data_IF_168709632174
#
_entry.id   IF_168709632174
#
_cell.length_a   1.000
_cell.length_b   1.000
_cell.length_c   1.000
_cell.angle_alpha   90.00
_cell.angle_beta   90.00
_cell.angle_gamma   90.00
#
_symmetry.space_group_name_H-M   'P 1'
#
loop_
_entity.id
_entity.type
_entity.pdbx_description
1 polymer ?
#
# COMPACT_ATOMS: atom_id res chain seq x y z
N UNK A 1 -10.13 -7.66 25.51
CA UNK A 1 -9.85 -8.88 24.68
C UNK A 1 -8.97 -9.13 24.27
N UNK A 2 -8.39 -9.93 23.90
CA UNK A 2 -7.09 -10.72 23.69
C UNK A 2 -7.00 -10.20 21.77
N UNK A 3 -5.50 -9.14 21.77
CA UNK A 3 -4.84 -9.14 20.52
C UNK A 3 -3.63 -10.07 20.10
N UNK A 4 -3.70 -10.29 19.14
CA UNK A 4 -2.57 -11.48 18.67
C UNK A 4 -1.92 -10.46 17.06
N UNK A 5 -0.68 -10.43 17.28
CA UNK A 5 0.13 -10.04 16.36
C UNK A 5 1.38 -11.81 15.97
N UNK A 6 1.07 -12.02 14.65
CA UNK A 6 1.96 -12.82 14.27
C UNK A 6 2.40 -12.30 12.94
N UNK A 7 4.25 -12.79 13.10
CA UNK A 7 5.19 -12.77 11.89
C UNK A 7 4.63 -12.60 10.98
N UNK A 8 4.61 -11.44 10.24
CA UNK A 8 4.89 -11.66 8.91
C UNK A 8 5.79 -12.88 7.53
N UNK A 9 5.18 -13.87 7.33
CA UNK A 9 5.10 -14.59 6.46
C UNK A 9 5.76 -14.40 4.86
N UNK A 10 4.86 -13.48 4.76
CA UNK A 10 5.05 -13.09 3.10
C UNK A 10 6.56 -12.68 2.71
N UNK A 11 7.39 -13.36 1.38
CA UNK A 11 8.84 -12.77 1.27
C UNK A 11 8.62 -11.45 0.78
N UNK A 12 10.28 -11.35 2.18
CA UNK A 12 10.24 -10.12 2.24
C UNK A 12 9.36 -8.47 2.23
N UNK A 13 8.56 -9.36 3.28
CA UNK A 13 7.80 -8.90 4.53
C UNK A 13 8.75 -8.42 5.54
N UNK A 14 8.78 -7.49 6.06
CA UNK A 14 9.48 -6.99 7.59
C UNK A 14 9.02 -6.08 8.21
N UNK A 15 7.77 -5.47 7.86
CA UNK A 15 7.25 -5.05 8.66
C UNK A 15 6.06 -6.01 9.61
N UNK A 16 5.30 -5.37 10.86
CA UNK A 16 4.40 -6.13 11.91
C UNK A 16 3.62 -5.55 12.10
N UNK A 17 2.38 -6.23 12.77
CA UNK A 17 1.29 -5.77 12.72
C UNK A 17 0.84 -4.69 13.89
N UNK A 18 1.78 -4.94 14.87
CA UNK A 18 1.82 -3.70 16.04
C UNK A 18 3.17 -3.53 16.43
N UNK A 19 3.59 -2.06 16.42
CA UNK A 19 4.52 -1.81 17.12
C UNK A 19 4.41 -1.94 18.67
N UNK A 20 6.05 -1.88 19.45
CA UNK A 20 5.45 -1.74 20.84
C UNK A 20 4.85 -0.53 21.42
N UNK A 21 4.92 0.58 20.63
CA UNK A 21 3.90 1.88 20.96
C UNK A 21 2.62 1.76 21.08
N UNK A 22 2.22 1.01 19.80
CA UNK A 22 0.53 0.97 19.81
C UNK A 22 0.30 -0.81 20.43
N UNK A 23 0.82 -1.61 21.01
CA UNK A 23 1.16 -2.71 21.48
C UNK A 23 0.67 -1.98 23.31
N UNK A 24 1.38 -0.68 23.91
CA UNK A 24 0.90 -0.27 25.05
C UNK A 24 0.06 0.44 25.15
N UNK A 25 -0.43 1.36 24.20
CA UNK A 25 -1.75 1.90 23.86
C UNK A 25 -3.19 0.78 24.08
N UNK A 26 -2.95 -0.49 23.54
CA UNK A 26 -3.92 -1.79 23.48
C UNK A 26 -3.67 -2.25 25.52
N UNK A 27 -2.88 -2.66 25.72
CA UNK A 27 -2.64 -2.27 27.05
C UNK A 27 -3.26 -1.90 28.09
N UNK A 28 -2.71 -0.15 27.64
CA UNK A 28 -3.32 0.99 28.48
C UNK A 28 -4.73 1.04 28.65
N UNK A 29 -5.50 0.36 27.50
CA UNK A 29 -7.00 0.47 27.55
C UNK A 29 -7.59 -1.04 27.67
N UNK A 30 -6.63 -1.87 28.62
CA UNK A 30 -6.81 -2.89 29.74
C UNK A 30 -7.23 -4.22 28.43
N UNK A 31 -6.61 -4.00 27.18
CA UNK A 31 -6.88 -5.20 25.88
C UNK A 31 -5.57 -5.88 26.29
N UNK A 32 -5.33 -7.20 26.27
CA UNK A 32 -4.02 -8.08 26.54
C UNK A 32 -3.64 -8.22 25.13
N UNK A 33 -2.25 -8.51 24.74
CA UNK A 33 -1.68 -8.71 23.73
C UNK A 33 -0.98 -9.69 23.78
N UNK A 34 -0.48 -10.47 22.42
CA UNK A 34 0.30 -11.64 22.19
C UNK A 34 1.12 -11.73 21.23
N UNK A 35 1.86 -11.63 20.93
CA UNK A 35 3.07 -11.30 19.78
C UNK A 35 4.14 -12.67 19.62
N UNK A 36 3.83 -12.72 18.62
CA UNK A 36 4.90 -13.98 17.73
C UNK A 36 6.16 -13.89 17.98
N UNK A 37 7.45 -14.58 18.84
CA UNK A 37 8.39 -14.78 18.76
C UNK A 37 9.18 -14.07 17.59
N UNK A 38 10.11 -12.78 17.68
CA UNK A 38 10.42 -12.28 16.28
C UNK A 38 9.90 -11.74 15.38
N UNK A 39 8.82 -11.17 15.82
CA UNK A 39 7.59 -10.77 14.83
C UNK A 39 7.94 -9.75 14.31
N UNK A 40 8.76 -8.07 15.13
CA UNK A 40 9.39 -7.18 14.60
C UNK A 40 11.00 -6.69 14.77
N UNK A 41 11.60 -8.10 15.00
CA UNK A 41 13.18 -7.91 14.84
C UNK A 41 13.85 -7.46 13.52
N UNK A 42 13.26 -7.69 12.94
CA UNK A 42 13.53 -7.49 11.41
C UNK A 42 13.89 -5.81 11.09
N UNK A 43 13.18 -5.13 12.06
CA UNK A 43 13.41 -4.05 12.30
C UNK A 43 13.58 -3.41 13.39
N UNK A 44 14.15 -4.11 14.20
CA UNK A 44 14.74 -3.48 15.80
C UNK A 44 13.82 -3.33 16.64
N UNK A 45 12.40 -4.38 16.07
CA UNK A 45 11.83 -4.21 17.53
C UNK A 45 11.98 -5.70 18.35
N UNK A 46 12.69 -5.87 19.10
CA UNK A 46 13.06 -6.94 20.15
C UNK A 46 11.45 -7.26 20.31
N UNK A 47 11.72 -8.49 21.10
CA UNK A 47 10.58 -9.12 22.11
C UNK A 47 10.72 -8.86 23.17
N UNK A 48 12.05 -8.35 23.64
CA UNK A 48 12.11 -7.58 25.06
C UNK A 48 11.26 -6.54 25.17
N UNK A 49 11.10 -5.78 24.07
CA UNK A 49 10.42 -4.36 24.10
C UNK A 49 9.04 -4.35 23.95
N UNK A 50 8.33 -5.60 23.48
CA UNK A 50 6.95 -5.93 23.78
C UNK A 50 7.09 -6.06 24.35
N UNK A 51 7.68 -7.15 25.76
CA UNK A 51 7.34 -7.29 27.01
C UNK A 51 7.41 -6.41 27.56
N UNK A 52 8.65 -5.24 27.19
CA UNK A 52 8.61 -4.19 28.46
C UNK A 52 6.88 -3.16 28.10
N UNK A 53 6.24 -3.44 26.90
CA UNK A 53 5.27 -2.39 26.60
C UNK A 53 4.00 -3.24 27.01
N UNK A 54 4.22 -4.33 28.03
CA UNK A 54 2.98 -5.24 28.27
C UNK A 54 2.20 -6.69 27.18
N UNK A 55 3.49 -6.73 26.49
CA UNK A 55 2.70 -7.85 25.68
C UNK A 55 3.39 -9.32 26.08
N UNK A 56 2.56 -10.39 25.96
CA UNK A 56 3.10 -11.78 26.15
C UNK A 56 3.36 -11.65 24.75
N UNK A 57 4.80 -13.18 25.08
CA UNK A 57 5.48 -13.87 23.58
C UNK A 57 5.05 -14.69 23.32
N UNK A 58 4.21 -15.20 22.45
CA UNK A 58 3.77 -16.61 21.55
C UNK A 58 5.46 -17.24 21.29
N UNK A 59 5.06 -18.47 21.41
CA UNK A 59 6.32 -19.12 20.70
C UNK A 59 6.63 -19.64 19.18
N UNK A 60 4.76 -20.01 18.94
CA UNK A 60 4.43 -19.76 17.33
C UNK A 60 3.61 -19.07 16.74
N UNK A 61 3.08 -18.58 15.73
CA UNK A 61 1.91 -18.19 14.76
C UNK A 61 0.59 -19.14 15.53
N UNK A 62 0.51 -20.54 15.22
CA UNK A 62 -0.49 -21.08 15.89
C UNK A 62 -1.21 -20.94 17.18
N UNK A 63 -0.42 -20.21 17.79
CA UNK A 63 -0.40 -20.16 19.39
C UNK A 63 -1.25 -19.04 19.55
N UNK A 64 -0.83 -17.81 18.39
CA UNK A 64 -1.31 -16.41 18.27
C UNK A 64 -2.92 -16.53 17.48
N UNK A 65 -2.81 -17.54 16.65
CA UNK A 65 -3.79 -17.30 15.62
C UNK A 65 -5.09 -17.83 16.69
N UNK A 66 -4.52 -19.33 17.77
CA UNK A 66 -5.59 -20.28 18.61
C UNK A 66 -6.40 -19.51 19.63
N UNK A 67 -5.39 -18.75 20.00
CA UNK A 67 -5.58 -17.84 21.46
C UNK A 67 -6.50 -16.33 21.58
N UNK A 68 -6.45 -15.60 20.33
CA UNK A 68 -6.21 -14.26 19.75
C UNK A 68 -7.96 -14.13 19.40
N UNK A 69 -8.80 -13.47 20.32
CA UNK A 69 -9.76 -12.52 20.01
C UNK A 69 -9.65 -12.08 18.35
N UNK A 70 -8.70 -10.96 18.20
CA UNK A 70 -8.54 -10.18 16.92
C UNK A 70 -6.95 -10.48 16.62
N UNK A 71 -6.54 -10.57 15.50
CA UNK A 71 -5.55 -10.90 14.63
C UNK A 71 -4.96 -9.61 13.78
N UNK A 72 -4.17 -8.78 14.35
CA UNK A 72 -3.60 -7.60 13.53
C UNK A 72 -2.33 -8.37 13.02
N UNK A 73 -2.41 -7.49 11.36
CA UNK A 73 -1.03 -8.24 10.25
C UNK A 73 -1.32 -7.05 9.61
N UNK A 74 -0.22 -6.95 8.39
CA UNK A 74 0.54 -5.89 7.47
C UNK A 74 -0.37 -6.79 6.25
N UNK A 75 0.45 -7.93 5.99
CA UNK A 75 -0.10 -8.44 4.48
C UNK A 75 -1.21 -9.17 4.81
N UNK A 76 -1.98 -9.48 3.51
CA UNK A 76 -2.84 -10.53 3.57
C UNK A 76 -2.50 -12.14 4.22
N UNK A 77 -3.55 -12.83 4.69
CA UNK A 77 -2.81 -14.24 5.07
C UNK A 77 -2.38 -15.28 4.31
N UNK A 78 -1.56 -15.65 4.47
CA UNK A 78 -1.44 -17.02 3.22
C UNK A 78 -2.41 -18.25 3.47
N UNK A 79 -2.29 -19.18 2.50
CA UNK A 79 -3.09 -20.26 2.87
C UNK A 79 -3.43 -20.85 4.02
N UNK A 80 -2.17 -21.27 4.82
CA UNK A 80 -1.97 -21.91 5.77
C UNK A 80 -2.28 -21.00 6.92
N UNK A 81 -2.29 -19.27 7.23
CA UNK A 81 -2.23 -18.50 8.04
C UNK A 81 -4.02 -18.29 8.28
N UNK A 82 -4.78 -18.54 7.04
CA UNK A 82 -6.28 -18.28 6.24
C UNK A 82 -6.79 -19.85 7.27
N UNK A 83 -6.05 -21.07 7.12
CA UNK A 83 -6.82 -21.83 8.02
C UNK A 83 -6.97 -22.02 9.32
N UNK A 84 -5.82 -21.15 9.96
CA UNK A 84 -5.96 -21.21 11.09
C UNK A 84 -7.10 -20.03 11.64
N UNK A 85 -7.38 -19.49 11.14
CA UNK A 85 -8.36 -18.62 11.19
C UNK A 85 -10.02 -19.33 11.38
N UNK A 86 -10.52 -18.69 12.65
CA UNK A 86 -12.03 -19.25 13.06
C UNK A 86 -13.42 -18.34 13.10
N UNK A 87 -14.29 -18.79 13.34
CA UNK A 87 -15.41 -18.52 13.38
C UNK A 87 -15.18 -17.42 15.05
N UNK A 88 -16.49 -16.07 14.77
CA UNK A 88 -15.67 -15.76 15.92
C UNK A 88 -14.84 -14.61 16.23
N UNK A 89 -13.61 -14.56 15.32
CA UNK A 89 -12.21 -14.18 15.29
C UNK A 89 -12.38 -13.14 14.24
N UNK A 90 -12.08 -11.61 14.42
CA UNK A 90 -11.47 -11.14 14.35
C UNK A 90 -10.43 -10.89 13.28
N UNK A 91 -9.92 -10.48 11.86
CA UNK A 91 -8.81 -10.00 11.10
C UNK A 91 -8.55 -9.17 10.67
N UNK A 92 -7.73 -7.66 10.74
CA UNK A 92 -7.39 -6.62 10.61
C UNK A 92 -6.04 -6.42 10.28
N UNK A 93 -6.01 -6.17 9.06
CA UNK A 93 -5.13 -6.20 7.62
C UNK A 93 -5.02 -5.94 6.43
N UNK A 94 -4.54 -5.84 5.28
CA UNK A 94 -4.47 -5.52 4.21
C UNK A 94 -4.70 -6.78 3.75
N UNK A 95 -6.08 -7.09 2.20
CA UNK A 95 -6.61 -8.01 2.18
C UNK A 95 -6.43 -8.76 0.50
N UNK A 96 -6.35 -7.29 -0.63
CA UNK A 96 -6.72 -6.96 -1.99
C UNK A 96 -7.40 -7.97 -2.45
N UNK A 97 -8.84 -8.54 -2.09
CA UNK A 97 -9.32 -9.63 -2.30
C UNK A 97 -9.81 -10.27 -3.88
N UNK A 98 -10.15 -8.83 -4.49
CA UNK A 98 -10.78 -8.63 -6.15
C UNK A 98 -9.62 -9.88 -7.15
N UNK A 99 -8.20 -9.67 -6.81
CA UNK A 99 -7.66 -10.65 -7.56
C UNK A 99 -7.01 -11.89 -6.90
N UNK A 100 -7.22 -12.25 -6.18
CA UNK A 100 -7.15 -13.74 -4.61
C UNK A 100 -8.11 -14.29 -4.80
N UNK A 101 -9.05 -15.34 -5.85
CA UNK A 101 -9.65 -16.22 -5.58
C UNK A 101 -9.77 -16.81 -4.26
N UNK A 102 -8.35 -17.63 -4.35
CA UNK A 102 -7.79 -19.04 -3.15
C UNK A 102 -7.82 -18.35 -1.49
N UNK A 103 -7.57 -16.62 -1.70
CA UNK A 103 -7.51 -16.31 -0.44
C UNK A 103 -9.02 -16.04 0.25
N UNK A 104 -10.04 -15.26 -1.32
CA UNK A 104 -10.96 -14.92 -0.58
C UNK A 104 -11.95 -16.26 -0.31
N UNK A 105 -11.70 -17.38 -1.03
CA UNK A 105 -12.51 -18.65 -0.85
C UNK A 105 -11.92 -19.24 0.82
N UNK A 106 -10.82 -19.16 1.19
CA UNK A 106 -10.66 -19.57 2.00
C UNK A 106 -10.91 -18.41 3.18
N UNK A 107 -11.00 -17.43 3.36
CA UNK A 107 -11.20 -15.97 4.45
C UNK A 107 -12.75 -16.65 4.49
N UNK A 108 -13.61 -16.79 3.48
CA UNK A 108 -15.11 -16.89 3.93
C UNK A 108 -15.53 -18.48 4.40
N UNK A 109 -14.02 -19.54 4.23
CA UNK A 109 -14.73 -20.89 4.64
C UNK A 109 -14.31 -20.93 6.32
N UNK A 110 -13.32 -19.49 6.60
CA UNK A 110 -12.90 -19.13 7.96
C UNK A 110 -14.16 -19.20 9.01
N UNK A 111 -14.99 -18.41 8.23
CA UNK A 111 -16.15 -17.70 9.11
C UNK A 111 -15.81 -16.38 10.15
N UNK A 112 -14.80 -16.27 9.56
CA UNK A 112 -13.98 -15.20 10.71
C UNK A 112 -14.90 -13.78 10.06
N UNK A 113 -14.55 -12.78 10.82
CA UNK A 113 -14.76 -11.53 10.68
C UNK A 113 -13.48 -10.62 9.81
N UNK A 114 -13.50 -10.36 8.77
CA UNK A 114 -12.36 -9.38 7.64
C UNK A 114 -12.36 -8.54 7.84
N UNK A 115 -11.96 -7.50 7.97
CA UNK A 115 -11.90 -6.09 7.91
C UNK A 115 -9.97 -5.84 7.29
N UNK A 116 -10.54 -4.65 5.36
CA UNK A 116 -9.50 -4.63 5.14
C UNK A 116 -8.94 -2.85 5.22
N UNK A 117 -7.97 -2.99 5.13
CA UNK A 117 -7.24 -1.62 5.73
C UNK A 117 -7.64 -0.73 4.08
N UNK A 118 -7.41 -1.18 3.52
CA UNK A 118 -7.85 -0.37 1.86
C UNK A 118 -9.04 -0.24 1.34
N UNK A 119 -10.02 -0.58 2.55
CA UNK A 119 -11.60 -0.47 2.10
C UNK A 119 -12.00 0.67 3.30
N UNK A 120 -11.18 0.56 4.17
CA UNK A 120 -11.67 1.93 5.35
C UNK A 120 -11.91 2.88 4.58
N UNK A 121 -12.67 4.20 4.89
CA UNK A 121 -12.55 5.60 3.95
C UNK A 121 -12.80 6.33 5.09
N UNK A 122 -12.63 7.67 4.61
CA UNK A 122 -12.63 8.76 5.42
C UNK A 122 -13.96 9.73 5.06
N UNK A 123 -14.03 11.01 5.69
CA UNK A 123 -15.21 11.67 5.49
C UNK A 123 -15.18 12.64 4.04
N UNK A 124 -13.88 12.78 3.28
CA UNK A 124 -12.90 13.59 2.22
C UNK A 124 -13.10 12.27 0.88
N UNK A 125 -13.62 10.95 1.38
CA UNK A 125 -13.69 10.22 0.09
C UNK A 125 -12.06 9.28 0.19
N UNK A 126 -11.22 9.93 1.25
CA UNK A 126 -9.98 9.34 0.96
C UNK A 126 -9.72 7.74 1.32
N UNK A 127 -8.84 6.98 1.38
CA UNK A 127 -8.23 5.72 1.87
C UNK A 127 -7.65 5.73 3.01
N UNK A 128 -7.88 6.01 4.38
CA UNK A 128 -6.52 7.16 5.52
C UNK A 128 -5.48 5.90 5.82
N UNK A 129 -5.91 4.42 5.73
CA UNK A 129 -5.26 3.43 6.13
C UNK A 129 -4.49 3.02 5.35
N UNK A 130 -4.41 3.26 3.50
CA UNK A 130 -4.06 3.38 2.61
C UNK A 130 -3.10 4.57 2.15
N UNK A 131 -3.56 5.66 2.58
CA UNK A 131 -2.64 6.59 2.68
C UNK A 131 -1.20 6.97 2.79
N UNK A 132 -0.66 6.47 4.36
CA UNK A 132 0.51 6.35 4.26
C UNK A 132 1.75 5.73 3.88
N UNK A 133 1.16 4.34 3.16
CA UNK A 133 1.69 3.53 2.09
C UNK A 133 1.65 4.14 0.94
N UNK A 134 0.87 5.44 0.42
CA UNK A 134 0.78 5.09 -0.50
C UNK A 134 1.93 6.38 -0.29
N UNK A 135 2.26 7.04 0.63
CA UNK A 135 3.13 8.04 0.68
C UNK A 135 4.35 7.82 0.79
N UNK A 136 4.77 6.70 1.36
CA UNK A 136 6.10 5.76 1.28
C UNK A 136 6.55 6.08 0.23
N UNK A 137 5.43 4.92 -0.76
CA UNK A 137 5.64 4.43 -1.79
C UNK A 137 5.89 5.75 -3.01
N UNK A 138 5.18 6.67 -3.10
CA UNK A 138 5.45 7.96 -3.28
C UNK A 138 6.84 8.46 -3.81
N UNK A 139 7.75 8.64 -2.09
CA UNK A 139 8.71 8.99 -1.50
C UNK A 139 9.85 7.74 -2.31
N UNK A 140 9.56 6.44 -2.06
CA UNK A 140 10.75 5.86 -2.30
C UNK A 140 11.02 5.31 -3.81
N UNK A 141 9.60 6.33 -4.96
CA UNK A 141 9.85 6.05 -6.13
C UNK A 141 11.06 7.11 -6.78
N UNK A 142 10.62 8.12 -6.45
CA UNK A 142 12.51 8.69 -6.47
C UNK A 142 13.36 8.47 -6.14
N UNK A 143 13.79 8.02 -4.73
CA UNK A 143 14.75 7.43 -4.75
C UNK A 143 15.65 5.85 -5.31
N UNK A 144 14.67 5.28 -5.78
CA UNK A 144 15.02 3.95 -6.51
C UNK A 144 14.92 4.37 -7.94
N UNK A 145 14.15 5.34 -8.59
CA UNK A 145 14.17 6.09 -9.75
C UNK A 145 15.90 6.79 -10.10
N UNK A 146 16.60 7.50 -8.77
CA UNK A 146 17.68 8.63 -8.97
C UNK A 146 18.66 7.71 -8.86
N UNK A 147 18.45 6.10 -8.15
CA UNK A 147 19.82 5.34 -8.26
C UNK A 147 19.29 4.57 -9.19
N UNK A 148 18.72 4.00 -10.33
CA UNK A 148 19.13 3.19 -11.23
C UNK A 148 19.41 4.56 -12.42
N UNK A 149 18.70 5.27 -11.80
CA UNK A 149 19.22 6.56 -13.67
C UNK A 149 20.91 6.66 -13.26
N UNK A 150 21.81 6.38 -12.49
CA UNK A 150 23.21 6.32 -12.19
C UNK A 150 23.49 5.21 -13.72
N UNK A 151 24.83 5.02 -14.26
CA UNK A 151 24.98 4.24 -15.52
C UNK A 151 25.67 2.92 -15.10
N UNK A 152 25.86 2.51 -13.55
CA UNK A 152 26.15 1.11 -13.38
C UNK A 152 24.73 0.49 -13.06
N UNK A 153 23.48 1.05 -13.11
CA UNK A 153 22.32 0.34 -13.00
C UNK A 153 22.08 0.29 -14.35
N UNK A 154 22.56 0.54 -15.56
CA UNK A 154 22.06 1.08 -16.78
C UNK A 154 21.09 2.25 -17.48
N UNK A 155 20.93 3.18 -16.21
CA UNK A 155 20.62 4.47 -16.73
C UNK A 155 21.58 5.58 -17.58
N UNK A 156 21.06 6.37 -17.84
CA UNK A 156 21.54 7.69 -18.41
C UNK A 156 22.90 8.47 -17.67
N UNK A 157 22.85 8.36 -16.84
CA UNK A 157 24.02 8.45 -15.41
C UNK A 157 23.56 10.36 -15.43
N UNK A 158 22.20 10.57 -15.17
CA UNK A 158 21.71 11.83 -14.97
C UNK A 158 21.38 11.97 -13.51
N UNK A 159 22.82 12.59 -13.09
CA UNK A 159 21.97 13.06 -11.32
C UNK A 159 20.54 14.34 -11.60
N UNK A 160 20.06 13.68 -10.43
CA UNK A 160 18.60 14.86 -10.45
C UNK A 160 18.73 15.89 -10.21
N UNK A 161 19.33 16.12 -8.98
CA UNK A 161 19.69 17.73 -8.41
C UNK A 161 20.36 18.79 -9.25
N UNK A 162 21.36 17.94 -10.72
CA UNK A 162 22.49 18.73 -11.48
C UNK A 162 23.43 19.28 -10.81
N UNK A 163 24.09 20.44 -10.79
CA UNK A 163 25.68 20.86 -10.36
C UNK A 163 25.30 22.41 -10.65
N UNK A 164 25.83 23.18 -10.35
CA UNK A 164 25.98 24.75 -10.29
C UNK A 164 27.01 24.96 -11.94
N UNK A 165 25.96 24.88 -13.16
CA UNK A 165 26.53 24.92 -14.67
C UNK A 165 26.38 23.63 -15.32
N UNK A 166 25.41 22.73 -14.74
CA UNK A 166 24.84 21.74 -14.94
C UNK A 166 23.45 21.69 -15.21
N UNK A 167 22.45 21.17 -15.37
CA UNK A 167 21.12 20.87 -15.66
C UNK A 167 20.87 20.03 -14.76
N UNK A 168 19.56 20.42 -14.20
CA UNK A 168 19.11 19.01 -13.46
C UNK A 168 18.47 18.31 -14.33
N UNK A 169 18.16 17.19 -13.51
CA UNK A 169 17.22 15.84 -14.57
C UNK A 169 15.68 16.37 -14.64
N UNK A 170 15.32 15.60 -15.61
CA UNK A 170 14.05 16.01 -16.03
C UNK A 170 12.75 15.04 -15.23
N UNK A 171 11.96 15.03 -14.26
CA UNK A 171 10.85 14.09 -13.54
C UNK A 171 9.83 14.34 -14.10
N UNK A 172 8.88 13.93 -14.58
CA UNK A 172 7.32 13.42 -15.09
C UNK A 172 6.85 12.54 -13.99
N UNK A 173 5.75 13.04 -13.59
CA UNK A 173 5.20 11.99 -12.34
C UNK A 173 3.62 12.28 -13.52
N UNK A 174 2.99 10.80 -13.41
CA UNK A 174 1.66 10.99 -13.77
C UNK A 174 0.80 10.42 -13.09
N UNK A 175 0.14 11.21 -12.59
CA UNK A 175 -0.89 11.11 -11.50
C UNK A 175 -0.78 12.55 -10.09
N UNK A 176 -1.40 13.00 -10.06
CA UNK A 176 -1.32 14.05 -8.68
C UNK A 176 -1.82 13.62 -7.12
N UNK A 177 -2.28 12.45 -6.81
CA UNK A 177 -2.80 12.01 -5.69
C UNK A 177 -1.88 11.55 -4.92
N UNK A 178 -2.14 11.17 -3.61
CA UNK A 178 -1.08 10.86 -2.53
C UNK A 178 0.59 10.44 -2.63
N UNK A 179 0.56 9.44 -3.96
CA UNK A 179 2.07 9.06 -4.23
C UNK A 179 2.45 9.86 -5.23
N UNK A 180 1.90 11.12 -6.08
CA UNK A 180 2.73 11.89 -6.52
C UNK A 180 3.03 13.20 -6.40
N UNK A 181 2.31 13.21 -5.21
CA UNK A 181 2.71 14.74 -4.21
C UNK A 181 4.05 14.53 -3.62
N UNK A 182 4.09 13.21 -2.75
CA UNK A 182 4.88 12.63 -2.07
C UNK A 182 5.91 12.61 -3.57
N UNK A 183 6.17 11.94 -4.33
CA UNK A 183 7.28 11.41 -5.39
C UNK A 183 7.43 13.23 -6.17
N UNK A 184 7.20 13.94 -6.32
CA UNK A 184 7.08 15.58 -6.52
C UNK A 184 7.69 16.36 -5.16
N UNK A 185 7.60 16.09 -3.87
CA UNK A 185 8.10 16.36 -3.46
C UNK A 185 9.54 16.32 -2.95
N UNK A 186 9.50 15.14 -3.46
CA UNK A 186 11.23 14.37 -2.96
C UNK A 186 11.77 14.71 -4.68
N UNK A 187 11.40 14.48 -5.39
CA UNK A 187 12.23 14.49 -7.21
C UNK A 187 12.36 16.43 -6.60
N UNK A 188 11.95 17.40 -6.39
CA UNK A 188 12.16 18.75 -6.10
C UNK A 188 13.01 19.36 -4.92
N UNK A 189 12.70 18.54 -3.89
CA UNK A 189 14.00 18.19 -3.04
C UNK A 189 15.24 17.94 -3.08
N UNK A 190 15.79 17.42 -4.15
CA UNK A 190 16.60 16.78 -4.54
C UNK A 190 16.87 17.89 -6.01
N UNK A 191 16.32 18.69 -6.25
CA UNK A 191 16.45 19.57 -7.57
C UNK A 191 16.54 19.61 -8.52
N UNK A 192 15.58 18.39 -8.43
CA UNK A 192 14.92 18.27 -10.11
C UNK A 192 14.26 18.74 -10.61
N UNK A 193 14.23 19.00 -11.89
CA UNK A 193 12.79 19.60 -12.56
C UNK A 193 11.76 18.98 -12.92
N UNK A 194 10.48 19.23 -12.14
CA UNK A 194 9.43 18.17 -11.99
C UNK A 194 8.06 19.07 -12.45
N UNK A 195 7.85 17.83 -13.26
CA UNK A 195 5.89 18.07 -13.81
C UNK A 195 5.53 16.95 -13.68
N UNK A 196 4.13 17.38 -12.59
CA UNK A 196 2.97 16.60 -12.58
C UNK A 196 1.70 16.98 -13.63
N UNK A 197 1.78 15.43 -14.06
CA UNK A 197 0.31 15.55 -15.00
C UNK A 197 -1.19 15.33 -14.32
N UNK A 198 -1.91 15.55 -13.98
CA UNK A 198 -3.68 15.09 -13.52
C UNK A 198 -4.73 16.10 -14.66
N UNK A 199 -5.63 14.91 -14.52
CA UNK A 199 -7.36 15.40 -15.10
C UNK A 199 -8.02 16.28 -14.04
N UNK A 200 -7.50 16.28 -12.83
CA UNK A 200 -8.53 17.42 -11.53
C UNK A 200 -8.05 18.63 -11.61
N UNK A 201 -8.47 19.74 -12.48
CA UNK A 201 -7.91 20.97 -12.30
C UNK A 201 -8.17 21.49 -10.81
N UNK A 202 -9.36 20.70 -9.87
CA UNK A 202 -9.28 21.33 -8.78
C UNK A 202 -7.98 20.95 -7.96
N UNK A 203 -7.05 19.85 -8.32
CA UNK A 203 -6.01 19.01 -7.92
C UNK A 203 -4.60 19.66 -8.35
N UNK A 204 -4.67 20.09 -9.64
CA UNK A 204 -3.50 20.58 -10.23
C UNK A 204 -3.47 21.93 -9.33
N UNK A 205 -4.98 23.11 -8.93
CA UNK A 205 -4.24 24.08 -8.68
C UNK A 205 -3.80 23.83 -7.03
N UNK A 206 -4.46 22.63 -6.19
CA UNK A 206 -3.91 22.49 -4.91
C UNK A 206 -2.44 21.78 -5.39
N UNK A 207 -1.78 21.52 -6.18
CA UNK A 207 -0.77 21.23 -6.11
C UNK A 207 0.40 22.72 -6.64
N UNK A 208 0.10 23.17 -7.40
CA UNK A 208 0.34 24.82 -7.31
C UNK A 208 0.94 25.57 -6.55
N UNK A 209 -0.66 25.62 -5.42
CA UNK A 209 -0.71 26.16 -4.23
C UNK A 209 0.65 25.43 -3.17
N UNK A 210 0.78 23.72 -3.51
CA UNK A 210 1.28 23.42 -2.21
C UNK A 210 3.30 23.01 -2.40
N UNK A 211 3.33 23.86 -3.78
CA UNK A 211 4.64 24.05 -4.26
C UNK A 211 5.14 25.69 -4.64
N UNK A 212 4.46 25.77 -4.59
CA UNK A 212 4.13 27.53 -4.65
C UNK A 212 4.87 27.70 -5.87
N UNK A 213 3.92 27.33 -7.54
CA UNK A 213 4.44 27.07 -8.66
C UNK A 213 5.79 26.74 -9.03
N UNK A 214 6.51 25.80 -7.83
CA UNK A 214 8.14 25.57 -8.41
C UNK A 214 7.96 24.14 -8.84
N UNK A 215 7.05 23.00 -9.31
CA UNK A 215 6.51 22.03 -9.77
C UNK A 215 5.42 22.68 -10.56
N UNK A 216 5.72 21.77 -12.20
CA UNK A 216 4.71 22.50 -13.26
C UNK A 216 3.62 21.36 -13.18
N UNK A 217 2.22 22.22 -13.33
CA UNK A 217 1.06 21.48 -13.02
C UNK A 217 0.82 21.62 -14.18
N UNK A 218 0.13 20.28 -15.02
CA UNK A 218 -0.40 19.94 -16.37
C UNK A 218 -1.40 19.42 -16.73
N UNK A 219 -2.50 19.55 -17.62
CA UNK A 219 -3.59 18.91 -17.61
C UNK A 219 -2.98 17.67 -18.53
N UNK A 220 -3.64 16.49 -17.80
CA UNK A 220 -3.32 15.41 -18.88
C UNK A 220 -3.73 15.35 -20.04
N UNK A 221 -3.39 15.55 -21.26
CA UNK A 221 -3.84 15.31 -22.75
C UNK A 221 -2.74 13.74 -22.85
N UNK A 222 -3.25 13.22 -23.90
CA UNK A 222 -2.41 12.70 -24.80
C UNK A 222 -0.99 13.23 -25.44
N UNK A 223 -1.17 14.52 -25.76
CA UNK A 223 -0.10 14.93 -25.93
C UNK A 223 1.06 15.41 -25.12
N UNK A 224 0.12 16.08 -24.13
CA UNK A 224 0.90 16.04 -23.00
C UNK A 224 1.70 14.74 -22.38
N UNK A 225 0.79 13.78 -21.85
CA UNK A 225 1.93 12.67 -21.94
C UNK A 225 3.10 12.52 -23.04
N UNK A 226 2.96 12.45 -24.29
CA UNK A 226 3.98 12.27 -25.53
C UNK A 226 4.82 13.49 -25.09
N UNK A 227 4.85 14.44 -24.78
CA UNK A 227 5.79 15.00 -24.90
C UNK A 227 6.71 15.17 -23.65
N UNK A 228 6.09 14.85 -22.58
CA UNK A 228 6.92 15.27 -21.38
C UNK A 228 7.27 13.97 -20.79
N UNK A 229 6.92 12.50 -21.57
CA UNK A 229 7.52 11.57 -21.30
C UNK A 229 8.36 11.49 -22.29
N UNK A 230 8.82 11.09 -23.55
CA UNK A 230 9.78 11.55 -24.06
C UNK A 230 11.06 12.54 -23.39
N UNK A 231 11.20 13.55 -23.03
CA UNK A 231 11.73 14.30 -22.41
C UNK A 231 12.17 13.93 -20.95
N UNK A 232 11.41 13.36 -20.18
CA UNK A 232 11.95 12.59 -19.32
C UNK A 232 13.21 11.78 -18.74
N UNK A 233 14.05 11.75 -18.00
CA UNK A 233 15.15 11.35 -17.55
C UNK A 233 14.03 10.05 -16.51
N UNK A 234 13.52 10.54 -15.96
CA UNK A 234 12.81 9.91 -14.57
C UNK A 234 11.10 10.16 -15.11
N UNK A 235 10.16 9.11 -15.10
CA UNK A 235 8.98 8.55 -15.26
C UNK A 235 8.49 7.84 -13.89
N UNK A 236 7.78 9.08 -12.94
CA UNK A 236 6.84 8.25 -11.73
C UNK A 236 5.01 7.69 -12.13
N UNK A 237 4.95 7.00 -12.36
CA UNK A 237 3.36 6.19 -12.25
C UNK A 237 2.57 5.98 -11.39
N UNK A 238 2.18 7.23 -10.99
CA UNK A 238 1.05 7.52 -9.84
C UNK A 238 -0.38 7.55 -9.68
N UNK A 239 -0.82 6.84 -10.57
CA UNK A 239 -2.02 6.45 -10.86
C UNK A 239 -2.86 5.40 -9.89
N UNK A 240 -3.75 6.01 -9.50
CA UNK A 240 -4.72 4.87 -8.56
C UNK A 240 -6.33 4.96 -9.15
N UNK A 241 -6.84 3.73 -9.50
CA UNK A 241 -8.47 3.73 -9.71
C UNK A 241 -9.02 3.00 -8.47
N UNK A 242 -9.66 3.58 -7.23
CA UNK A 242 -9.48 2.70 -6.17
C UNK A 242 -10.83 1.21 -6.64
N UNK A 243 -10.56 -0.18 -6.41
CA UNK A 243 -10.93 -0.99 -6.82
C UNK A 243 -11.18 -1.92 -8.57
N UNK A 244 -10.40 -1.01 -9.07
CA UNK A 244 -9.77 -1.45 -10.39
C UNK A 244 -8.72 -1.67 -11.17
N UNK A 245 -8.37 -2.38 -12.34
CA UNK A 245 -6.84 -2.00 -12.71
C UNK A 245 -6.57 -0.91 -13.31
N UNK A 246 -4.97 -0.32 -13.11
CA UNK A 246 -4.53 0.94 -13.51
C UNK A 246 -4.73 0.91 -14.88
N UNK A 247 -4.96 2.31 -15.38
CA UNK A 247 -5.07 2.91 -16.83
C UNK A 247 -3.85 2.44 -17.90
N UNK A 248 -3.41 1.78 -18.96
CA UNK A 248 -2.21 1.99 -19.17
C UNK A 248 -2.40 3.25 -19.98
N UNK A 249 -0.84 3.99 -19.55
CA UNK A 249 -1.32 5.47 -20.00
C UNK A 249 0.06 5.59 -20.85
N UNK A 250 1.15 4.56 -20.73
CA UNK A 250 2.38 4.93 -21.77
C UNK A 250 2.31 3.22 -22.87
N UNK A 251 1.96 3.42 -23.36
CA UNK A 251 2.15 2.75 -24.58
C UNK A 251 3.21 2.28 -25.49
N UNK A 252 3.97 0.88 -25.54
CA UNK A 252 5.36 0.58 -26.04
C UNK A 252 5.56 2.00 -26.90
N UNK A 253 5.14 2.12 -27.84
CA UNK A 253 5.58 2.99 -28.88
C UNK A 253 6.40 4.24 -27.97
N UNK A 254 5.29 4.92 -27.20
CA UNK A 254 6.08 6.05 -26.52
C UNK A 254 7.18 5.92 -25.82
N UNK A 255 7.49 4.48 -25.17
CA UNK A 255 8.38 4.18 -23.99
C UNK A 255 9.64 3.59 -24.79
N UNK A 256 9.40 3.33 -26.18
CA UNK A 256 10.46 3.36 -27.34
C UNK A 256 11.06 4.74 -27.69
N UNK A 257 10.17 5.52 -27.41
CA UNK A 257 10.65 7.04 -28.15
C UNK A 257 11.38 8.04 -26.67
N UNK A 258 10.93 7.33 -25.77
CA UNK A 258 11.93 7.94 -24.57
C UNK A 258 13.27 7.90 -24.79
N UNK A 259 14.06 8.89 -24.27
CA UNK A 259 15.58 8.88 -24.24
C UNK A 259 16.54 7.39 -23.61
N UNK A 260 17.38 6.95 -23.89
CA UNK A 260 18.03 5.67 -23.49
C UNK A 260 18.62 5.89 -22.21
N UNK A 261 18.53 5.12 -21.45
CA UNK A 261 18.99 5.32 -20.23
C UNK A 261 17.75 5.91 -18.99
N UNK A 262 16.85 6.39 -19.93
CA UNK A 262 15.62 6.77 -18.89
C UNK A 262 14.91 5.76 -17.76
N UNK A 263 14.03 6.41 -16.58
CA UNK A 263 13.86 5.59 -15.74
C UNK A 263 12.41 5.85 -15.61
N UNK A 264 11.49 4.47 -15.86
CA UNK A 264 10.12 4.21 -15.86
C UNK A 264 9.46 3.91 -14.14
N UNK A 265 9.29 4.24 -12.92
CA UNK A 265 8.92 3.43 -11.68
C UNK A 265 7.43 3.66 -11.75
N UNK A 266 6.98 1.92 -11.64
CA UNK A 266 5.99 2.27 -11.57
C UNK A 266 4.91 1.45 -10.86
N UNK A 267 4.54 2.96 -9.39
CA UNK A 267 3.68 2.59 -8.58
C UNK A 267 2.91 2.05 -8.46
N UNK A 268 1.58 1.88 -9.44
CA UNK A 268 0.77 1.60 -9.39
C UNK A 268 0.76 0.05 -10.34
N UNK A 269 2.05 -0.73 -9.84
CA UNK A 269 2.60 -2.32 -10.47
C UNK A 269 1.46 -3.02 -9.59
N UNK A 270 1.31 -3.14 -8.08
CA UNK A 270 0.35 -3.48 -7.59
C UNK A 270 -1.13 -3.39 -7.90
N UNK A 271 -1.58 -3.28 -8.88
CA UNK A 271 -2.41 -3.11 -9.53
C UNK A 271 -2.57 -3.38 -11.29
N UNK A 272 -1.93 -4.32 -11.90
CA UNK A 272 -1.05 -4.18 -13.12
C UNK A 272 -0.72 -3.55 -13.67
N UNK A 273 -0.05 -2.21 -13.32
CA UNK A 273 0.65 -1.41 -13.69
C UNK A 273 -0.08 -0.44 -14.43
N UNK A 274 0.39 0.84 -14.33
CA UNK A 274 0.05 1.66 -15.83
C UNK A 274 0.62 2.06 -17.21
N UNK A 275 1.93 1.50 -17.12
CA UNK A 275 2.70 1.44 -18.43
C UNK A 275 2.64 -0.12 -18.94
N UNK A 276 2.12 -0.27 -20.41
CA UNK A 276 2.09 -1.36 -20.98
C UNK A 276 2.90 -2.22 -20.92
N UNK A 277 3.95 -1.91 -20.80
CA UNK A 277 5.49 -2.52 -20.71
C UNK A 277 5.70 -3.20 -19.47
N UNK A 278 5.10 -2.77 -18.57
CA UNK A 278 5.28 -3.13 -16.83
C UNK A 278 4.46 -4.10 -16.34
N UNK A 279 5.88 -4.99 -15.80
CA UNK A 279 6.63 -6.36 -15.49
C UNK A 279 6.27 -6.28 -14.30
N UNK A 280 5.44 -6.66 -12.72
CA UNK A 280 6.00 -7.18 -11.16
C UNK A 280 7.50 -7.81 -11.04
N UNK A 281 8.09 -6.88 -10.35
CA UNK A 281 9.27 -7.44 -10.04
C UNK A 281 9.55 -7.41 -8.23
N UNK A 282 10.76 -7.67 -7.83
CA UNK A 282 11.07 -7.89 -6.66
C UNK A 282 11.90 -7.38 -6.23
N UNK A 283 12.22 -7.00 -4.71
CA UNK A 283 13.59 -6.36 -4.09
C UNK A 283 14.63 -7.06 -4.33
N UNK A 284 14.74 -8.43 -4.89
CA UNK A 284 16.25 -8.93 -5.29
C UNK A 284 16.29 -8.75 -6.28
N UNK A 285 15.73 -8.60 -7.19
CA UNK A 285 15.30 -8.40 -8.98
C UNK A 285 14.89 -7.43 -9.51
N UNK A 286 14.98 -6.07 -9.05
CA UNK A 286 13.89 -4.85 -9.08
C UNK A 286 14.09 -4.02 -10.76
N UNK A 287 14.88 -4.76 -11.53
CA UNK A 287 14.99 -3.61 -12.64
C UNK A 287 14.67 -4.93 -13.85
N UNK A 288 14.29 -4.73 -14.77
CA UNK A 288 14.09 -4.62 -16.19
C UNK A 288 14.63 -3.54 -17.51
N UNK A 289 15.33 -4.20 -18.71
CA UNK A 289 15.55 -2.60 -19.90
C UNK A 289 14.50 -3.71 -21.10
N UNK A 290 14.14 -2.81 -21.68
CA UNK A 290 13.20 -2.49 -22.65
C UNK A 290 13.47 -1.26 -23.72
N UNK A 291 13.62 -1.66 -24.73
CA UNK A 291 13.81 -0.27 -25.67
C UNK A 291 15.23 0.55 -25.07
N UNK A 292 15.79 0.62 -24.34
CA UNK A 292 17.09 1.06 -23.66
C UNK A 292 16.55 1.81 -22.49
N UNK A 293 15.17 1.74 -22.20
CA UNK A 293 14.60 2.26 -20.87
C UNK A 293 14.77 1.29 -19.77
N UNK A 294 15.00 1.43 -18.69
CA UNK A 294 14.92 0.90 -17.48
C UNK A 294 13.29 1.00 -16.70
N UNK A 295 13.43 -0.35 -16.77
CA UNK A 295 11.75 -0.35 -15.80
C UNK A 295 11.61 -1.16 -14.13
N UNK A 296 11.77 0.26 -13.33
CA UNK A 296 11.52 -0.33 -12.01
C UNK A 296 10.32 -0.91 -11.76
N UNK A 297 9.36 -2.24 -11.34
CA UNK A 297 7.98 -2.42 -11.36
C UNK A 297 7.86 -3.07 -9.99
N UNK A 298 8.55 -2.69 -8.75
CA UNK A 298 9.24 -3.59 -7.58
C UNK A 298 7.73 -3.13 -6.98
N UNK A 299 6.82 -4.58 -6.93
CA UNK A 299 5.78 -4.60 -5.76
C UNK A 299 5.71 -4.24 -4.28
N UNK A 300 4.74 -3.98 -3.43
CA UNK A 300 5.27 -3.72 -2.28
C UNK A 300 6.54 -2.98 -1.89
N UNK A 301 6.46 -1.50 -2.73
CA UNK A 301 8.15 -0.93 -2.18
C UNK A 301 8.39 -0.37 -0.93
N UNK A 302 6.77 0.16 -0.32
CA UNK A 302 6.82 -0.07 1.08
C UNK A 302 7.52 -1.40 1.92
N UNK A 303 7.68 -2.12 1.65
CA UNK A 303 8.61 -3.25 2.69
C UNK A 303 10.16 -2.98 2.48
N UNK A 304 10.66 -2.27 1.42
CA UNK A 304 12.34 -2.27 1.65
C UNK A 304 12.25 -1.13 2.82
N UNK A 305 11.41 -0.37 3.10
CA UNK A 305 11.65 0.60 4.43
C UNK A 305 10.86 0.28 5.67
N UNK A 306 11.06 -0.96 5.69
CA UNK A 306 9.64 -1.38 6.82
C UNK A 306 9.45 -0.78 8.18
N UNK A 307 10.77 -0.20 8.68
CA UNK A 307 10.85 0.25 10.12
C UNK A 307 9.82 1.19 10.00
N UNK A 308 9.95 2.43 8.67
CA UNK A 308 9.29 3.69 8.71
C UNK A 308 8.35 2.92 8.03
N UNK A 309 7.83 1.82 7.45
CA UNK A 309 6.73 1.91 7.06
C UNK A 309 5.59 1.53 8.05
N UNK A 310 5.68 0.40 9.09
CA UNK A 310 5.44 0.46 10.00
C UNK A 310 5.00 1.16 11.18
N UNK A 311 5.81 2.03 11.50
CA UNK A 311 5.10 3.35 12.36
C UNK A 311 4.19 4.13 11.33
N UNK A 312 4.12 4.13 10.59
CA UNK A 312 3.23 5.33 9.51
C UNK A 312 2.20 4.48 9.95
N UNK A 313 2.21 2.94 9.22
CA UNK A 313 0.75 2.10 9.40
C UNK A 313 0.05 2.19 10.44
N UNK A 314 1.14 1.98 11.86
CA UNK A 314 0.42 1.96 13.08
C UNK A 314 0.06 3.34 13.83
N UNK A 315 0.19 4.31 12.73
CA UNK A 315 -0.19 5.77 13.34
C UNK A 315 -1.57 5.97 12.83
N UNK A 316 -1.73 5.49 12.06
CA UNK A 316 -3.12 5.46 10.77
C UNK A 316 -4.22 4.32 11.21
N UNK A 317 -3.63 2.76 11.68
CA UNK A 317 -4.88 1.42 12.04
C UNK A 317 -4.96 1.74 13.40
N UNK A 318 -4.19 2.40 14.59
CA UNK A 318 -4.46 2.61 15.81
C UNK A 318 -5.59 2.50 16.34
N UNK A 319 -6.34 3.78 16.00
CA UNK A 319 -7.73 4.47 16.31
C UNK A 319 -8.71 3.10 16.02
N UNK A 320 -8.68 2.63 14.69
CA UNK A 320 -9.53 1.88 14.00
C UNK A 320 -9.42 0.51 14.80
N UNK A 321 -8.19 -0.28 15.49
CA UNK A 321 -8.14 -0.91 16.01
C UNK A 321 -8.20 -1.12 17.49
N UNK A 322 -7.86 -0.36 18.45
CA UNK A 322 -8.69 0.27 19.43
C UNK A 322 -10.03 0.71 19.27
N UNK A 323 -10.77 1.01 18.30
CA UNK A 323 -11.86 0.89 18.58
C UNK A 323 -13.13 -0.28 18.06
N UNK A 324 -12.26 -1.50 17.42
CA UNK A 324 -12.70 -2.70 17.64
C UNK A 324 -12.32 -3.09 18.76
N UNK A 325 -11.61 -3.24 19.45
CA UNK A 325 -11.09 -3.72 20.94
C UNK A 325 -11.89 -3.47 21.92
N UNK A 326 -12.40 -2.05 22.02
CA UNK A 326 -13.00 -1.06 23.21
C UNK A 326 -14.44 -1.59 23.33
N UNK A 327 -14.83 -1.59 21.80
CA UNK A 327 -16.27 -1.84 21.66
C UNK A 327 -16.80 -2.80 20.95
N UNK A 328 -16.02 -3.92 20.87
CA UNK A 328 -16.02 -5.33 19.94
C UNK A 328 -16.77 -4.98 18.27
N UNK A 329 -16.05 -6.12 17.13
CA UNK A 329 -16.11 -5.59 15.97
C UNK A 329 -17.26 -4.87 15.27
N UNK A 330 -18.68 -5.97 16.14
CA UNK A 330 -19.55 -5.33 15.00
C UNK A 330 -20.11 -3.84 15.57
N UNK A 331 -19.97 -3.62 16.80
CA UNK A 331 -20.65 -2.39 17.32
C UNK A 331 -19.88 -0.96 17.05
N UNK A 332 -18.26 -1.88 16.56
CA UNK A 332 -17.63 -0.35 16.40
C UNK A 332 -17.86 0.04 14.86
N UNK A 333 -18.11 -1.34 14.13
CA UNK A 333 -18.54 -1.09 12.60
C UNK A 333 -19.75 -0.20 12.65
N UNK A 334 -20.79 -0.72 13.38
CA UNK A 334 -21.77 -0.20 13.39
C UNK A 334 -22.05 1.05 13.72
N UNK A 335 -21.29 1.67 14.59
CA UNK A 335 -21.32 2.89 14.64
C UNK A 335 -20.01 4.23 14.24
N UNK A 336 -19.74 3.54 13.54
CA UNK A 336 -18.66 4.08 12.34
C UNK A 336 -18.15 3.54 10.99
N UNK A 337 -19.40 4.61 10.33
CA UNK A 337 -19.90 4.38 8.72
C UNK A 337 -18.64 3.93 7.96
N UNK A 338 -17.24 4.55 8.36
CA UNK A 338 -16.11 4.14 7.45
C UNK A 338 -14.74 3.32 7.88
N UNK A 339 -15.56 2.73 9.12
CA UNK A 339 -15.17 1.64 9.63
C UNK A 339 -15.80 0.16 8.85
N UNK A 340 -17.08 0.68 9.04
CA UNK A 340 -18.05 -0.81 9.03
C UNK A 340 -17.56 -1.22 6.52
N UNK A 341 -16.99 0.11 5.76
CA UNK A 341 -16.55 0.55 4.92
C UNK A 341 -15.49 -0.44 4.46
N UNK A 342 -15.09 -0.74 5.76
CA UNK A 342 -13.99 -2.10 5.87
C UNK A 342 -13.71 -3.33 5.49
N UNK A 343 -15.42 -3.60 6.14
CA UNK A 343 -15.89 -5.14 6.09
C UNK A 343 -16.00 -5.92 5.03
N UNK A 344 -15.28 -6.92 5.00
CA UNK A 344 -14.87 -7.67 3.27
C UNK A 344 -15.82 -8.56 3.16
N UNK A 345 -15.34 -9.55 4.43
CA UNK A 345 -15.78 -11.15 4.70
C UNK A 345 -16.76 -11.00 6.21
N UNK A 346 -17.52 -11.52 6.49
CA UNK A 346 -17.95 -12.15 7.99
C UNK A 346 -19.21 -13.15 7.71
N UNK A 347 -18.90 -14.37 9.15
CA UNK A 347 -19.13 -15.29 8.77
C UNK A 347 -19.66 -16.29 7.07
N UNK A 348 -18.88 -16.03 6.51
CA UNK A 348 -19.09 -16.98 5.23
C UNK A 348 -19.82 -15.88 4.22
N UNK A 349 -20.27 -14.32 4.56
CA UNK A 349 -21.10 -13.44 3.83
C UNK A 349 -20.10 -12.72 3.34
N UNK A 350 -19.97 -12.04 1.82
CA UNK A 350 -19.12 -10.88 1.54
C UNK A 350 -19.84 -10.05 1.27
N UNK A 351 -18.90 -8.71 1.98
CA UNK A 351 -19.86 -7.67 2.27
C UNK A 351 -19.21 -6.11 1.37
N UNK A 352 -18.22 -6.68 0.61
CA UNK A 352 -16.90 -5.49 -0.47
C UNK A 352 -17.62 -5.73 -1.62
N UNK A 353 -18.83 -4.97 -2.16
CA UNK A 353 -19.11 -5.16 -4.06
C UNK A 353 -18.28 -5.27 -4.97
N UNK A 354 -17.36 -4.93 -5.07
CA UNK A 354 -15.94 -5.04 -5.88
C UNK A 354 -15.25 -6.48 -5.96
N UNK A 355 -15.56 -7.24 -4.92
CA UNK A 355 -15.11 -8.85 -4.79
C UNK A 355 -15.81 -9.49 -5.43
N UNK A 356 -17.31 -9.01 -5.46
CA UNK A 356 -18.57 -9.88 -5.87
C UNK A 356 -18.52 -9.38 -7.15
N UNK A 357 -17.91 -7.96 -7.96
CA UNK A 357 -18.43 -8.09 -9.15
C UNK A 357 -16.59 -8.63 -9.75
N UNK A 358 -15.64 -8.93 -9.24
CA UNK A 358 -14.71 -9.55 -9.80
C UNK A 358 -14.66 -10.67 -9.55
N UNK A 359 -14.63 -11.59 -8.25
CA UNK A 359 -14.94 -13.21 -8.54
C UNK A 359 -16.82 -13.95 -8.56
N UNK A 360 -17.70 -13.06 -8.89
CA UNK A 360 -18.77 -13.90 -7.94
C UNK A 360 -19.17 -14.80 -9.54
N UNK A 361 -19.05 -14.52 -10.57
CA UNK A 361 -19.18 -15.58 -11.42
C UNK A 361 -18.16 -16.40 -11.16
N UNK A 362 -17.12 -16.78 -11.07
CA UNK A 362 -16.02 -17.70 -10.45
C UNK A 362 -16.65 -18.52 -9.34
N UNK A 363 -16.93 -17.65 -8.13
CA UNK A 363 -16.73 -18.06 -6.91
C UNK A 363 -18.35 -18.56 -6.25
N UNK A 364 -19.35 -18.21 -7.19
CA UNK A 364 -20.79 -18.73 -6.80
C UNK A 364 -21.18 -17.11 -5.68
N UNK A 365 -20.51 -15.95 -5.56
CA UNK A 365 -20.99 -15.19 -4.20
C UNK A 365 -21.84 -13.83 -4.48
N UNK A 366 -22.59 -14.48 -3.47
CA UNK A 366 -23.76 -13.09 -3.56
C UNK A 366 -23.07 -11.64 -2.63
N UNK A 367 -23.58 -10.34 -3.03
CA UNK A 367 -23.10 -9.71 -2.19
C UNK A 367 -23.84 -9.17 -1.08
N UNK A 368 -23.32 -9.20 0.51
CA UNK A 368 -24.58 -8.86 1.68
C UNK A 368 -24.03 -7.45 1.87
N UNK A 369 -24.96 -6.60 2.19
CA UNK A 369 -24.62 -5.33 2.88
C UNK A 369 -24.02 -5.21 4.04
N UNK A 370 -23.24 -4.70 4.45
CA UNK A 370 -22.22 -5.02 5.87
C UNK A 370 -23.15 -4.93 7.26
N UNK A 371 -23.83 -4.02 6.86
CA UNK A 371 -25.21 -3.87 8.46
C UNK A 371 -25.58 -4.46 8.25
N UNK A 372 -26.15 -5.48 6.94
CA UNK A 372 -27.42 -6.92 7.30
C UNK A 372 -26.55 -8.35 7.68
N UNK A 373 -24.91 -7.80 7.19
CA UNK A 373 -24.38 -9.25 7.87
C UNK A 373 -24.16 -9.36 8.97
N UNK A 374 -23.54 -8.06 9.65
CA UNK A 374 -23.59 -8.12 10.99
C UNK A 374 -24.94 -8.04 11.99
N UNK A 375 -25.64 -8.28 11.68
CA UNK A 375 -27.28 -8.31 12.21
C UNK A 375 -27.58 -9.53 12.59
N UNK A 376 -27.61 -10.52 11.67
CA UNK A 376 -27.76 -11.71 11.41
C UNK A 376 -28.42 -12.22 10.02
#
# INVERSE_FOLDING_TARGET
MLVGVPKEIKNHEYRVGLTPAAVKEFVSNGHQVLVETLAGDAIGFSDDMYIAAGAAIASTAEQVFAEAEMIVKVKEPQPNECKMLRKGQTLYTYLHLAPDPTQTELLIASGATCIAYETVTDDRGGLPLLAPMSEVAGRMSVQAGAHYLEKAHGGSGTLLGGVPGVAPGKVLVIGGGVVGTNAAKMALGLGADVTILDRSLPRLRQLDDIFNGQVKTVYSTLDAIEHYSANADLVVGAVLIPGAAAPKLLNREQISAMKPGSVLVDVAIDQGGCFETSKATTHQDPVYVIDDVVHYCVANMPGGVARTSTMALNNATLPFGLALANKGPANAMLEDKHLLNGLNVHEGKVTYKAVVDALGEKLGLTYTPAEEALKG
#
